data_IF_833854111328
#
_entry.id   IF_833854111328
#
_cell.length_a   1.000
_cell.length_b   1.000
_cell.length_c   1.000
_cell.angle_alpha   90.00
_cell.angle_beta   90.00
_cell.angle_gamma   90.00
#
_symmetry.space_group_name_H-M   'P 1'
#
loop_
_entity.id
_entity.type
_entity.pdbx_description
1 polymer ?
#
# COMPACT_ATOMS: atom_id res chain seq x y z
N UNK A 1 21.61 -2.36 0.74
CA UNK A 1 20.82 -2.75 1.94
C UNK A 1 19.57 -2.28 2.51
N UNK A 2 18.75 -2.38 3.04
CA UNK A 2 17.24 -1.69 2.53
C UNK A 2 17.43 -0.57 3.89
N UNK A 3 18.41 0.01 4.12
CA UNK A 3 18.17 1.21 4.64
C UNK A 3 18.83 2.08 3.51
N UNK A 4 19.40 2.07 2.56
CA UNK A 4 19.93 2.95 1.30
C UNK A 4 18.55 3.07 0.47
N UNK A 5 17.86 1.47 0.40
CA UNK A 5 16.83 2.34 -0.66
C UNK A 5 15.48 2.60 -0.24
N UNK A 6 15.83 2.44 1.63
CA UNK A 6 14.41 3.41 2.37
C UNK A 6 14.71 4.77 1.85
N UNK A 7 16.29 5.38 1.91
CA UNK A 7 16.66 6.78 2.07
C UNK A 7 16.40 7.69 1.00
N UNK A 8 15.93 6.64 -0.41
CA UNK A 8 15.70 7.50 -1.43
C UNK A 8 14.22 7.96 -1.85
N UNK A 9 13.32 7.30 -0.17
CA UNK A 9 12.07 7.89 -0.23
C UNK A 9 11.92 9.27 -0.01
N UNK A 10 11.03 9.83 -0.14
CA UNK A 10 10.81 11.15 0.70
C UNK A 10 9.73 10.80 1.46
N UNK A 11 9.66 11.63 2.22
CA UNK A 11 8.09 11.79 3.53
C UNK A 11 7.01 11.55 2.32
N UNK A 12 6.00 10.45 2.85
CA UNK A 12 4.74 10.44 2.26
C UNK A 12 4.64 9.64 1.15
N UNK A 13 5.85 9.27 0.83
CA UNK A 13 6.08 8.24 -0.61
C UNK A 13 5.19 6.82 0.06
N UNK A 14 4.40 6.16 -1.53
CA UNK A 14 4.28 5.02 -0.83
C UNK A 14 5.54 3.82 -1.51
N UNK A 15 6.02 2.99 -0.33
CA UNK A 15 7.07 2.00 -0.44
C UNK A 15 6.07 0.43 -1.05
N UNK A 16 6.44 0.01 -1.89
CA UNK A 16 5.84 -1.18 -2.37
C UNK A 16 6.40 -2.25 -2.08
N UNK A 17 6.44 -3.13 -1.02
CA UNK A 17 6.94 -4.42 -0.84
C UNK A 17 7.45 -5.51 -1.90
N UNK A 18 7.12 -5.33 -2.80
CA UNK A 18 7.47 -6.01 -4.22
C UNK A 18 8.54 -5.37 -4.45
N UNK A 19 9.12 -3.97 -4.54
CA UNK A 19 9.92 -3.84 -5.00
C UNK A 19 11.08 -3.42 -3.73
N UNK A 20 10.97 -3.60 -2.37
CA UNK A 20 11.70 -3.96 -1.83
C UNK A 20 12.75 -5.51 -1.86
N UNK A 21 10.90 -6.41 -2.30
CA UNK A 21 11.76 -7.74 -2.26
C UNK A 21 12.80 -7.87 -3.81
N UNK A 22 12.43 -7.55 -4.78
CA UNK A 22 13.67 -7.29 -6.27
C UNK A 22 14.34 -6.09 -5.65
N UNK A 23 14.26 -5.52 -5.19
CA UNK A 23 16.02 -4.28 -5.03
C UNK A 23 16.50 -5.73 -4.09
N UNK A 24 16.16 -6.53 -2.89
CA UNK A 24 16.92 -7.33 -1.86
C UNK A 24 17.04 -8.64 -2.59
N UNK A 25 16.11 -9.49 -4.01
CA UNK A 25 16.39 -10.51 -4.04
C UNK A 25 15.72 -11.38 -2.96
N UNK A 26 14.83 -11.23 -2.08
CA UNK A 26 13.65 -12.04 -1.25
C UNK A 26 12.24 -11.89 -2.32
N UNK A 27 12.01 -12.90 -0.81
CA UNK A 27 10.53 -13.03 -1.78
C UNK A 27 9.45 -11.80 -0.55
N UNK A 28 8.41 -11.12 -1.49
CA UNK A 28 7.78 -10.64 -1.15
C UNK A 28 7.08 -10.59 0.74
N UNK A 29 6.41 -11.88 0.66
CA UNK A 29 6.59 -12.28 2.07
C UNK A 29 7.77 -11.59 3.20
N UNK A 30 9.01 -12.26 2.81
CA UNK A 30 9.81 -11.45 3.94
C UNK A 30 10.10 -10.07 3.76
N UNK A 31 9.72 -9.31 2.39
CA UNK A 31 9.69 -7.97 2.12
C UNK A 31 9.05 -7.43 3.36
N UNK A 32 7.69 -7.97 3.54
CA UNK A 32 6.49 -7.17 4.74
C UNK A 32 7.47 -7.58 5.92
N UNK A 33 8.05 -8.69 6.17
CA UNK A 33 8.16 -8.93 7.80
C UNK A 33 9.26 -7.53 7.74
N UNK A 34 9.90 -7.74 6.87
CA UNK A 34 11.03 -6.46 7.23
C UNK A 34 10.72 -5.29 7.50
N UNK A 35 9.99 -5.07 6.35
CA UNK A 35 9.33 -3.41 6.47
C UNK A 35 8.07 -3.10 7.50
N UNK A 36 7.65 -4.24 8.33
CA UNK A 36 6.70 -4.39 9.64
C UNK A 36 7.18 -4.08 10.55
N UNK A 37 8.72 -4.48 10.99
CA UNK A 37 9.47 -4.06 11.63
C UNK A 37 10.44 -2.66 12.00
N UNK A 38 10.18 -1.89 10.86
CA UNK A 38 10.99 -0.95 10.62
C UNK A 38 10.00 0.63 11.15
N UNK A 39 10.89 1.60 11.82
CA UNK A 39 10.36 2.60 12.39
C UNK A 39 9.91 3.87 11.14
N UNK A 40 10.73 3.36 10.10
CA UNK A 40 11.13 4.90 9.20
C UNK A 40 10.00 4.66 8.00
N UNK A 41 9.08 4.04 8.49
CA UNK A 41 8.07 3.66 7.35
C UNK A 41 6.73 2.81 8.77
N UNK A 42 5.22 3.32 8.15
CA UNK A 42 4.79 3.30 8.59
C UNK A 42 3.47 2.54 7.55
N UNK A 43 2.44 1.34 8.12
CA UNK A 43 1.45 0.36 6.95
C UNK A 43 0.30 1.25 6.84
N UNK A 44 -0.01 1.06 5.68
CA UNK A 44 -1.31 1.75 5.34
C UNK A 44 -2.14 0.79 4.66
N UNK A 45 -3.50 1.08 4.47
CA UNK A 45 -4.36 0.10 3.69
C UNK A 45 -4.83 1.09 2.52
N UNK A 46 -4.83 0.66 1.51
CA UNK A 46 -4.94 1.51 -0.25
C UNK A 46 -6.31 0.28 -0.37
N UNK A 47 -7.34 0.93 -1.11
CA UNK A 47 -7.91 0.54 -2.13
C UNK A 47 -7.48 0.67 -3.63
N UNK A 48 -7.48 -0.74 -3.96
CA UNK A 48 -7.01 -0.52 -5.78
C UNK A 48 -8.90 -1.06 -5.92
N UNK A 49 -8.95 0.33 -7.32
CA UNK A 49 -9.67 -0.51 -8.47
C UNK A 49 -10.26 -1.52 -8.90
N UNK A 50 -11.25 -2.49 -8.59
CA UNK A 50 -10.95 -4.05 -9.20
C UNK A 50 -11.00 -3.45 -10.32
N UNK A 51 -11.33 -2.43 -11.92
CA UNK A 51 -11.53 -2.72 -13.44
C UNK A 51 -10.04 -1.66 -13.71
N UNK A 52 -9.71 -0.97 -13.37
CA UNK A 52 -8.66 -0.39 -13.81
C UNK A 52 -7.12 -0.47 -12.89
N UNK A 53 -7.18 -1.32 -11.39
CA UNK A 53 -5.83 -1.43 -10.78
C UNK A 53 -5.42 -0.18 -10.05
N UNK A 54 -6.02 0.96 -10.33
CA UNK A 54 -5.36 2.43 -9.89
C UNK A 54 -5.47 2.29 -8.56
N UNK A 55 -4.87 2.85 -7.68
CA UNK A 55 -5.16 3.16 -6.39
C UNK A 55 -5.54 4.44 -6.56
N UNK A 56 -6.53 4.02 -5.37
CA UNK A 56 -7.70 5.32 -4.78
C UNK A 56 -7.72 5.98 -3.94
N UNK A 57 -7.56 5.65 -2.53
CA UNK A 57 -7.47 6.27 -1.61
C UNK A 57 -6.93 5.41 -0.56
N UNK A 58 -6.22 5.99 0.31
CA UNK A 58 -5.37 5.36 1.54
C UNK A 58 -5.74 5.10 2.82
N UNK A 59 -5.60 4.67 3.89
CA UNK A 59 -6.33 4.95 5.53
C UNK A 59 -5.20 4.58 6.15
N UNK A 60 -4.78 4.91 7.45
CA UNK A 60 -4.22 4.87 8.17
C UNK A 60 -4.44 3.80 9.06
N UNK A 61 -5.51 3.53 9.61
CA UNK A 61 -6.35 2.65 10.50
C UNK A 61 -6.79 1.73 9.62
N UNK A 62 -7.23 0.76 10.58
CA UNK A 62 -8.25 -0.40 9.86
C UNK A 62 -9.33 0.18 10.16
N UNK A 63 -9.65 0.35 11.39
CA UNK A 63 -11.10 1.39 11.47
C UNK A 63 -11.89 2.25 10.87
N UNK A 64 -11.06 2.83 10.15
CA UNK A 64 -11.42 3.71 9.07
C UNK A 64 -11.74 3.77 8.02
N UNK A 65 -11.69 2.00 7.65
CA UNK A 65 -12.01 1.28 6.05
C UNK A 65 -13.28 1.13 6.13
N UNK A 66 -13.98 1.82 4.32
CA UNK A 66 -15.35 1.93 4.72
C UNK A 66 -15.52 0.27 4.30
N UNK A 67 -16.88 0.70 5.05
CA UNK A 67 -17.70 -0.96 5.07
C UNK A 67 -19.17 -0.47 4.91
N UNK A 68 -19.32 -1.50 3.63
CA UNK A 68 -20.61 -1.22 2.85
C UNK A 68 -20.83 -0.15 2.02
N UNK A 69 -19.76 1.15 1.91
CA UNK A 69 -19.90 2.18 0.65
C UNK A 69 -19.47 2.05 -0.39
N UNK A 70 -19.80 2.98 -1.33
CA UNK A 70 -19.83 3.14 -2.56
C UNK A 70 -18.26 4.31 -2.67
N UNK A 71 -16.89 3.63 -3.46
CA UNK A 71 -16.04 4.58 -3.72
C UNK A 71 -16.00 4.47 -5.16
N UNK A 72 -15.46 5.99 -5.60
CA UNK A 72 -15.58 6.29 -7.21
C UNK A 72 -13.85 6.29 -7.11
N UNK A 73 -13.58 5.63 -8.35
CA UNK A 73 -12.28 5.93 -9.00
C UNK A 73 -12.46 6.99 -9.85
N UNK A 74 -11.63 7.89 -9.80
CA UNK A 74 -11.24 9.14 -10.84
C UNK A 74 -10.68 8.65 -12.25
N UNK A 75 -10.14 7.64 -12.13
CA UNK A 75 -9.14 7.30 -13.41
C UNK A 75 -9.89 6.81 -14.41
N UNK A 76 -10.92 5.68 -13.92
CA UNK A 76 -11.97 4.91 -14.53
C UNK A 76 -13.25 5.50 -14.71
N UNK A 77 -13.46 6.39 -13.96
CA UNK A 77 -14.79 7.11 -13.78
C UNK A 77 -15.94 5.77 -13.15
N UNK A 78 -15.30 4.97 -12.07
CA UNK A 78 -16.44 3.75 -12.16
C UNK A 78 -16.56 4.10 -10.65
N UNK A 79 -17.82 3.65 -10.11
CA UNK A 79 -18.38 3.32 -8.78
C UNK A 79 -18.30 1.99 -8.11
N UNK A 80 -18.05 1.81 -7.12
CA UNK A 80 -17.45 0.21 -6.82
C UNK A 80 -17.86 0.01 -5.51
N UNK A 81 -18.36 -0.78 -5.22
CA UNK A 81 -17.66 -1.14 -3.11
C UNK A 81 -17.15 -1.79 -2.86
N UNK A 82 -15.93 -1.51 -2.08
CA UNK A 82 -14.34 -2.52 -2.02
C UNK A 82 -15.03 -3.71 -1.22
N UNK A 83 -14.11 -4.44 -1.78
CA UNK A 83 -14.14 -6.04 -0.95
C UNK A 83 -12.73 -6.08 -0.43
N UNK A 84 -12.29 -6.90 0.87
CA UNK A 84 -10.92 -7.07 1.26
C UNK A 84 -10.47 -7.71 0.29
N UNK A 85 -10.57 -7.85 -0.80
CA UNK A 85 -9.60 -8.57 -2.19
C UNK A 85 -9.01 -7.16 -2.97
N UNK A 86 -9.85 -5.99 -2.39
CA UNK A 86 -9.49 -4.56 -3.34
C UNK A 86 -8.58 -4.11 -2.15
N UNK A 87 -8.50 -4.00 -1.27
CA UNK A 87 -7.48 -3.79 -0.18
C UNK A 87 -6.16 -4.39 0.08
N UNK A 88 -5.32 -3.67 -0.02
CA UNK A 88 -3.94 -4.13 -0.13
C UNK A 88 -3.20 -3.42 0.86
N UNK A 89 -2.47 -3.95 1.55
CA UNK A 89 -1.62 -3.24 2.76
C UNK A 89 0.20 -3.05 1.85
N UNK A 90 0.46 -1.80 2.10
CA UNK A 90 1.62 -0.89 1.76
C UNK A 90 2.22 -0.11 2.72
N UNK A 91 3.35 0.41 2.59
CA UNK A 91 4.02 1.22 3.54
C UNK A 91 4.26 2.65 3.07
N UNK A 92 4.13 3.45 3.65
CA UNK A 92 4.64 5.30 3.37
C UNK A 92 5.42 5.24 4.31
N UNK A 93 6.56 5.97 3.59
CA UNK A 93 8.24 6.39 4.18
C UNK A 93 7.24 7.90 5.49
N UNK A 94 7.88 7.44 6.33
CA UNK A 94 7.45 8.19 7.37
C UNK A 94 9.08 9.89 7.26
#
# INVERSE_FOLDING_TARGET
>A
MLDDFLAKYRKGYIVYPSAVARYLGITVEKAYKLLEGRNDVCPIFVVRCPFCSHLVKRWYFISDLPDDEEIGCEHCDTVFSPTKYDIIVLYEKK
#
